data_IF_349707083160
#
_entry.id   IF_349707083160
#
_cell.length_a   1.000
_cell.length_b   1.000
_cell.length_c   1.000
_cell.angle_alpha   90.00
_cell.angle_beta   90.00
_cell.angle_gamma   90.00
#
_symmetry.space_group_name_H-M   'P 1'
#
loop_
_entity.id
_entity.type
_entity.pdbx_description
1 polymer ?
#
# COMPACT_ATOMS: atom_id res chain seq x y z
N UNK A 1 22.75 -0.26 25.01
CA UNK A 1 21.65 0.53 24.16
C UNK A 1 21.56 0.82 23.31
N UNK A 2 22.14 1.15 22.56
CA UNK A 2 22.59 1.51 20.91
C UNK A 2 22.28 0.42 20.10
N UNK A 3 22.78 -1.26 20.76
CA UNK A 3 23.00 -1.88 19.86
C UNK A 3 21.46 -2.52 19.91
N UNK A 4 20.23 -2.43 20.96
CA UNK A 4 18.90 -2.77 20.98
C UNK A 4 18.50 -2.07 19.88
N UNK A 5 18.63 -0.75 19.79
CA UNK A 5 17.63 0.39 19.28
C UNK A 5 17.78 0.06 17.65
N UNK A 6 19.38 -0.54 17.64
CA UNK A 6 20.01 -1.21 15.56
C UNK A 6 19.39 -1.98 15.51
N UNK A 7 19.46 -2.89 16.51
CA UNK A 7 18.47 -4.66 15.75
C UNK A 7 17.01 -4.32 15.72
N UNK A 8 16.62 -3.28 16.39
CA UNK A 8 14.81 -3.15 16.28
C UNK A 8 14.63 -2.72 15.07
N UNK A 9 15.54 -1.74 14.76
CA UNK A 9 15.54 -1.38 13.36
C UNK A 9 15.56 -2.09 12.04
N UNK A 10 16.68 -3.25 12.13
CA UNK A 10 16.96 -4.39 11.32
C UNK A 10 15.84 -5.18 11.36
N UNK A 11 15.39 -5.92 12.37
CA UNK A 11 14.29 -6.89 12.31
C UNK A 11 12.57 -5.61 12.08
N UNK A 12 12.74 -4.68 11.70
CA UNK A 12 11.51 -3.69 11.43
C UNK A 12 11.47 -3.68 9.82
N UNK A 13 12.82 -3.50 9.43
CA UNK A 13 13.21 -3.26 7.66
C UNK A 13 12.81 -4.59 7.26
N UNK A 14 13.26 -6.17 7.85
CA UNK A 14 13.37 -6.94 7.26
C UNK A 14 11.85 -7.93 7.61
N UNK A 15 10.92 -7.00 8.10
CA UNK A 15 9.12 -7.33 8.20
C UNK A 15 8.49 -6.57 7.41
N UNK A 16 9.02 -5.34 7.10
CA UNK A 16 8.37 -4.53 5.92
C UNK A 16 8.61 -4.80 4.57
N UNK A 17 10.06 -5.56 4.84
CA UNK A 17 10.51 -5.87 3.04
C UNK A 17 9.22 -7.81 3.05
N UNK A 18 9.50 -8.15 4.36
CA UNK A 18 8.75 -9.32 3.66
C UNK A 18 6.60 -9.07 3.71
N UNK A 19 6.77 -8.28 4.16
CA UNK A 19 5.68 -7.81 3.56
C UNK A 19 5.21 -7.01 2.53
N UNK A 20 6.20 -6.47 2.13
CA UNK A 20 5.73 -5.92 0.76
C UNK A 20 6.08 -6.52 -0.59
N UNK A 21 6.77 -7.56 -0.75
CA UNK A 21 6.21 -8.64 -1.51
C UNK A 21 4.84 -9.44 -1.80
N UNK A 22 3.88 -8.72 -0.50
CA UNK A 22 2.41 -9.65 -0.32
C UNK A 22 1.79 -9.62 -1.67
N UNK A 23 1.62 -9.42 -2.72
CA UNK A 23 0.95 -8.90 -3.80
C UNK A 23 -0.55 -10.39 -3.78
N UNK A 24 -0.06 -11.25 -3.34
CA UNK A 24 -1.03 -12.62 -3.46
C UNK A 24 -0.95 -13.76 -2.35
N UNK A 25 0.05 -13.02 -1.31
CA UNK A 25 0.28 -13.90 -0.01
C UNK A 25 1.78 -13.20 0.75
N UNK A 26 1.96 -13.80 1.76
CA UNK A 26 3.28 -13.60 2.71
C UNK A 26 4.22 -14.80 1.72
N UNK A 27 5.27 -14.28 1.05
CA UNK A 27 6.53 -15.00 0.62
C UNK A 27 7.28 -16.52 1.62
N UNK A 28 7.27 -15.87 2.95
CA UNK A 28 7.03 -16.83 4.00
C UNK A 28 6.56 -16.37 5.60
N UNK A 29 5.63 -17.52 5.68
CA UNK A 29 4.86 -16.56 6.64
C UNK A 29 5.56 -17.00 8.44
N UNK A 30 6.76 -17.78 8.13
CA UNK A 30 7.30 -18.47 9.31
C UNK A 30 8.55 -17.86 9.96
N UNK A 31 8.98 -16.82 8.53
CA UNK A 31 9.93 -15.85 8.56
C UNK A 31 9.71 -14.40 9.26
N UNK A 32 8.30 -13.80 8.34
CA UNK A 32 7.25 -13.09 9.00
C UNK A 32 7.03 -13.08 11.26
N UNK A 33 7.30 -14.39 11.15
CA UNK A 33 6.66 -14.37 12.77
C UNK A 33 8.30 -14.66 13.37
N UNK A 34 8.66 -15.14 13.35
CA UNK A 34 10.26 -15.26 13.59
C UNK A 34 10.29 -13.27 13.88
N UNK A 35 10.32 -12.57 12.70
CA UNK A 35 10.45 -11.69 12.98
C UNK A 35 9.82 -10.26 13.77
N UNK A 36 8.64 -10.82 13.89
CA UNK A 36 7.45 -10.48 14.70
C UNK A 36 8.04 -10.87 16.26
N UNK A 37 8.09 -12.26 16.52
CA UNK A 37 8.96 -12.29 18.03
C UNK A 37 10.10 -11.52 18.26
N UNK A 38 11.12 -11.10 17.57
CA UNK A 38 12.28 -11.03 17.50
C UNK A 38 12.21 -9.47 18.11
N UNK A 39 11.29 -8.70 17.54
CA UNK A 39 10.72 -7.29 17.64
C UNK A 39 10.02 -7.19 19.06
N UNK A 40 9.18 -7.73 19.38
CA UNK A 40 8.10 -8.03 20.63
C UNK A 40 9.25 -8.35 21.77
N UNK A 41 10.21 -9.29 21.07
CA UNK A 41 11.75 -9.59 22.39
C UNK A 41 12.57 -7.84 22.64
N UNK A 42 12.95 -7.69 21.57
CA UNK A 42 13.88 -6.00 21.73
C UNK A 42 12.99 -5.23 22.33
N UNK A 43 11.78 -5.05 21.54
CA UNK A 43 11.13 -3.95 22.62
C UNK A 43 10.85 -4.35 23.91
N UNK A 44 10.96 -5.33 24.82
CA UNK A 44 10.19 -5.61 26.03
C UNK A 44 12.00 -5.81 27.03
N UNK A 45 13.17 -5.57 25.97
CA UNK A 45 14.30 -5.27 26.77
C UNK A 45 14.60 -3.71 26.48
N UNK A 46 13.70 -3.40 25.65
CA UNK A 46 14.16 -1.62 25.27
C UNK A 46 13.38 -1.02 26.59
N UNK A 47 12.08 -1.61 26.87
CA UNK A 47 11.26 -0.91 27.47
C UNK A 47 11.56 -1.64 28.96
N UNK A 48 12.34 -2.46 29.45
CA UNK A 48 12.94 -2.75 30.63
C UNK A 48 14.00 -1.70 31.18
N UNK A 49 15.09 -1.58 30.12
CA UNK A 49 16.40 -0.80 30.30
C UNK A 49 15.81 0.96 30.46
N UNK A 50 14.66 1.42 30.22
CA UNK A 50 13.94 2.43 30.58
C UNK A 50 13.15 2.45 31.44
N UNK A 51 12.99 1.60 32.20
CA UNK A 51 11.85 1.51 33.04
C UNK A 51 10.41 1.49 33.26
N UNK A 52 10.00 1.64 31.57
CA UNK A 52 8.38 1.41 31.26
C UNK A 52 7.64 -0.24 31.24
N UNK A 53 6.58 -0.13 31.68
CA UNK A 53 5.61 -0.92 31.47
C UNK A 53 5.65 -1.45 30.08
N UNK A 54 6.17 -3.15 30.07
CA UNK A 54 5.46 -3.56 28.87
C UNK A 54 4.44 -4.66 28.55
N UNK A 55 3.37 -4.43 27.69
CA UNK A 55 2.33 -5.06 27.83
C UNK A 55 2.91 -6.25 26.54
N UNK A 56 3.18 -7.31 26.65
CA UNK A 56 3.79 -8.09 25.66
C UNK A 56 2.72 -8.68 25.01
N UNK A 57 1.25 -8.91 25.71
CA UNK A 57 0.43 -9.70 24.69
C UNK A 57 -0.42 -8.43 23.45
N UNK A 58 -0.73 -7.61 24.06
CA UNK A 58 -0.97 -5.86 23.39
C UNK A 58 0.07 -5.83 21.98
N UNK A 59 1.61 -5.86 22.49
CA UNK A 59 2.53 -5.78 21.37
C UNK A 59 2.58 -6.96 20.26
N UNK A 60 2.12 -7.91 20.78
CA UNK A 60 2.32 -9.47 19.79
C UNK A 60 0.91 -9.23 18.87
N UNK A 61 -0.16 -8.80 20.15
CA UNK A 61 -1.55 -8.60 18.90
C UNK A 61 -1.53 -7.31 17.85
N UNK A 62 -0.79 -6.61 18.61
CA UNK A 62 -0.16 -5.38 17.11
C UNK A 62 0.17 -5.71 16.18
N UNK A 63 1.02 -6.48 16.30
CA UNK A 63 2.13 -7.36 14.89
C UNK A 63 1.82 -7.99 14.42
N UNK A 64 1.36 -8.80 14.82
CA UNK A 64 0.13 -10.25 14.42
C UNK A 64 -1.58 -9.32 13.86
N UNK A 65 -1.77 -8.26 14.57
CA UNK A 65 -2.89 -7.48 13.28
C UNK A 65 -2.08 -6.87 12.21
N UNK A 66 -2.14 -7.70 10.93
CA UNK A 66 -1.83 -7.82 9.49
C UNK A 66 -2.30 -5.96 9.70
N UNK A 67 -0.68 -5.61 9.17
CA UNK A 67 -1.01 -4.30 8.77
C UNK A 67 -1.87 -3.91 7.00
N UNK A 68 -2.78 -4.97 6.77
CA UNK A 68 -3.13 -6.04 5.84
C UNK A 68 -4.62 -5.45 5.31
N UNK A 69 -5.29 -5.40 6.09
CA UNK A 69 -6.50 -4.92 5.64
C UNK A 69 -6.35 -3.06 5.15
N UNK A 70 -5.42 -2.61 5.54
CA UNK A 70 -4.99 -1.47 5.06
C UNK A 70 -4.32 -1.18 4.16
N UNK A 71 -3.88 -1.93 3.48
CA UNK A 71 -2.97 -1.98 2.09
C UNK A 71 -3.68 -2.44 0.96
N UNK A 72 -5.15 -3.09 1.18
CA UNK A 72 -5.94 -3.24 -0.31
C UNK A 72 -7.47 -3.87 0.06
N UNK A 73 -7.33 -3.94 1.20
CA UNK A 73 -8.99 -4.77 1.54
C UNK A 73 -9.78 -4.73 2.47
N UNK A 74 -9.22 -3.27 3.24
CA UNK A 74 -10.66 -2.83 4.14
C UNK A 74 -11.34 -1.68 4.15
N UNK A 75 -10.38 -0.58 2.76
CA UNK A 75 -11.19 0.15 2.28
C UNK A 75 -11.83 0.85 0.81
N UNK A 76 -13.40 0.70 1.17
CA UNK A 76 -13.75 1.22 -0.27
C UNK A 76 -13.12 1.78 -1.37
N UNK A 77 -12.11 2.79 -0.75
CA UNK A 77 -11.53 3.93 -1.34
C UNK A 77 -10.15 3.46 -2.26
N UNK A 78 -9.60 2.19 -1.64
CA UNK A 78 -8.38 2.10 -2.07
C UNK A 78 -8.91 0.68 -3.59
N UNK A 79 -9.82 0.22 -3.17
CA UNK A 79 -10.61 -0.84 -4.79
C UNK A 79 -11.29 0.53 -5.59
N UNK A 80 -11.92 2.02 -5.53
CA UNK A 80 -12.04 2.54 -6.06
C UNK A 80 -11.55 3.58 -6.67
N UNK A 81 -9.52 4.09 -5.74
CA UNK A 81 -8.47 4.51 -6.34
C UNK A 81 -7.90 3.06 -7.74
N UNK A 82 -8.34 2.30 -7.46
CA UNK A 82 -7.67 0.97 -8.40
C UNK A 82 -8.61 0.94 -9.26
N UNK A 83 -9.84 0.95 -9.44
CA UNK A 83 -11.12 1.15 -10.53
C UNK A 83 -10.51 2.54 -11.14
N UNK A 84 -10.56 3.68 -10.77
CA UNK A 84 -10.58 5.10 -11.38
C UNK A 84 -9.29 5.15 -11.89
N UNK A 85 -8.15 4.38 -11.46
CA UNK A 85 -6.83 3.87 -12.27
C UNK A 85 -6.78 3.32 -13.30
N UNK A 86 -7.94 2.51 -13.59
CA UNK A 86 -7.86 1.27 -14.40
C UNK A 86 -8.99 2.31 -15.68
N UNK A 87 -9.95 3.32 -15.13
CA UNK A 87 -10.58 3.86 -15.96
C UNK A 87 -10.33 4.82 -16.78
N UNK A 88 -9.06 5.53 -16.14
CA UNK A 88 -8.21 6.92 -16.48
C UNK A 88 -7.67 5.87 -17.20
N UNK A 89 -6.42 5.13 -17.35
CA UNK A 89 -5.79 4.13 -18.40
C UNK A 89 -6.63 4.02 -19.60
N UNK A 90 -8.30 3.20 -19.85
CA UNK A 90 -8.70 3.35 -20.89
C UNK A 90 -9.44 4.44 -21.35
N UNK A 91 -9.81 5.31 -20.52
CA UNK A 91 -9.92 6.55 -21.11
C UNK A 91 -9.04 7.41 -21.93
N UNK A 92 -7.78 7.04 -21.65
CA UNK A 92 -6.45 7.64 -22.24
C UNK A 92 -6.75 7.03 -23.40
N UNK A 93 -6.24 5.30 -23.30
CA UNK A 93 -6.35 4.56 -24.69
C UNK A 93 -7.55 5.38 -25.64
N UNK A 94 -9.06 5.06 -25.37
CA UNK A 94 -9.94 5.83 -25.71
C UNK A 94 -9.98 6.96 -26.45
N UNK A 95 -9.22 8.42 -26.15
CA UNK A 95 -8.96 9.06 -26.36
C UNK A 95 -7.98 9.35 -27.41
N UNK A 96 -6.79 8.44 -27.53
CA UNK A 96 -5.58 8.06 -28.44
C UNK A 96 -6.36 7.58 -29.75
N UNK A 97 -6.88 5.98 -29.63
CA UNK A 97 -7.86 5.59 -30.26
C UNK A 97 -8.86 6.30 -31.21
N UNK A 98 -9.68 6.94 -30.56
CA UNK A 98 -10.92 7.31 -31.02
C UNK A 98 -10.63 8.83 -31.50
N UNK A 99 -9.88 9.81 -30.77
CA UNK A 99 -9.98 11.21 -30.87
C UNK A 99 -9.23 11.73 -31.87
N UNK A 100 -7.95 10.60 -32.38
CA UNK A 100 -6.97 10.88 -33.29
C UNK A 100 -7.90 10.36 -34.65
N UNK A 101 -8.26 11.24 -35.36
CA UNK A 101 -8.65 10.38 -37.05
C UNK A 101 -7.31 10.28 -37.88
N UNK A 102 -8.00 8.92 -38.58
CA UNK A 102 -6.62 8.60 -39.65
C UNK A 102 -5.51 10.02 -39.87
N UNK A 103 -6.48 11.04 -40.26
CA UNK A 103 -5.84 12.10 -40.74
C UNK A 103 -4.77 12.67 -39.72
N UNK A 104 -4.58 12.53 -38.54
CA UNK A 104 -4.35 13.49 -37.26
C UNK A 104 -5.14 14.48 -36.75
N UNK A 105 -6.40 14.89 -37.54
CA UNK A 105 -7.22 15.75 -37.04
C UNK A 105 -8.28 15.39 -35.62
N UNK A 106 -8.02 16.44 -34.90
CA UNK A 106 -9.25 15.83 -33.21
C UNK A 106 -10.39 15.62 -34.04
N UNK A 107 -11.29 14.90 -33.67
CA UNK A 107 -12.69 14.44 -33.89
C UNK A 107 -13.46 15.65 -32.67
N UNK A 108 -13.95 16.68 -32.81
CA UNK A 108 -14.04 17.30 -31.66
C UNK A 108 -15.50 16.55 -30.90
N UNK A 109 -16.24 16.31 -31.23
CA UNK A 109 -17.62 15.79 -30.19
C UNK A 109 -16.82 13.94 -29.21
N UNK A 110 -16.46 13.70 -30.13
CA UNK A 110 -15.39 12.22 -29.53
C UNK A 110 -14.37 12.76 -28.25
N UNK A 111 -13.52 13.88 -29.03
CA UNK A 111 -12.34 14.33 -28.61
C UNK A 111 -12.66 14.32 -27.13
N UNK A 112 -13.53 15.94 -26.95
CA UNK A 112 -14.49 16.22 -25.78
C UNK A 112 -15.11 15.23 -25.07
N UNK A 113 -15.51 13.99 -25.07
CA UNK A 113 -16.07 12.98 -24.63
C UNK A 113 -15.35 12.29 -23.39
N UNK A 114 -14.17 11.60 -24.20
CA UNK A 114 -12.64 10.98 -23.66
C UNK A 114 -11.78 12.10 -22.75
N UNK A 115 -11.84 13.18 -23.50
CA UNK A 115 -10.95 14.06 -22.66
C UNK A 115 -11.73 14.74 -21.50
N UNK A 116 -12.58 14.45 -21.21
CA UNK A 116 -13.83 14.61 -20.19
C UNK A 116 -13.79 13.57 -19.10
N UNK A 117 -13.64 12.14 -19.71
CA UNK A 117 -13.74 11.12 -18.83
C UNK A 117 -11.84 10.54 -18.31
N UNK A 118 -11.05 11.46 -18.93
CA UNK A 118 -9.95 11.69 -18.24
C UNK A 118 -9.69 12.29 -17.25
N UNK A 119 -10.16 13.62 -17.31
CA UNK A 119 -10.30 14.46 -16.09
C UNK A 119 -10.93 14.01 -15.04
N UNK A 120 -12.29 13.33 -15.41
CA UNK A 120 -13.06 12.68 -14.02
C UNK A 120 -12.35 11.74 -13.50
N UNK A 121 -12.12 10.64 -14.41
CA UNK A 121 -11.18 9.45 -13.91
C UNK A 121 -9.97 10.25 -12.81
N UNK A 122 -9.24 11.21 -13.50
CA UNK A 122 -8.23 11.54 -13.16
C UNK A 122 -8.15 12.49 -11.47
N UNK A 123 -9.95 13.25 -11.33
CA UNK A 123 -9.89 13.58 -10.04
C UNK A 123 -10.56 13.27 -9.12
N UNK A 124 -11.42 11.62 -9.45
CA UNK A 124 -11.84 10.85 -9.08
C UNK A 124 -10.19 9.65 -7.78
N UNK A 125 -9.26 9.74 -8.58
CA UNK A 125 -8.27 8.92 -8.06
C UNK A 125 -7.72 9.75 -7.49
N UNK A 126 -6.93 10.75 -7.87
CA UNK A 126 -6.54 11.79 -6.59
C UNK A 126 -7.83 12.23 -5.44
N UNK A 127 -8.92 12.41 -5.63
CA UNK A 127 -9.63 12.05 -4.25
C UNK A 127 -9.84 10.76 -3.59
N UNK A 128 -9.19 9.63 -3.96
CA UNK A 128 -9.33 8.53 -3.55
C UNK A 128 -7.83 8.05 -3.18
N UNK A 129 -7.16 8.60 -3.31
CA UNK A 129 -5.88 8.31 -2.66
C UNK A 129 -5.95 9.28 -1.10
#
# INVERSE_FOLDING_TARGET
ADDVATALVCWRELRSALLATRILGVADPQQLAEANAAIVDLMAREAAIAGHGFDRPRQTAALEAMPGSDLGAGSGRSHLAAAALVAWLGALLGFFTQAIDGEGKLRRPRALGWGAAVLISLAIWLLAM
#
